data_IF_258778877336
#
_entry.id   IF_258778877336
#
_cell.length_a   1.000
_cell.length_b   1.000
_cell.length_c   1.000
_cell.angle_alpha   90.00
_cell.angle_beta   90.00
_cell.angle_gamma   90.00
#
_symmetry.space_group_name_H-M   'P 1'
#
loop_
_entity.id
_entity.type
_entity.pdbx_description
1 polymer ?
#
# COMPACT_ATOMS: atom_id res chain seq x y z
N UNK A 1 3.35 4.79 -18.30
CA UNK A 1 3.78 3.79 -16.52
C UNK A 1 2.91 4.83 -15.37
N UNK A 2 2.39 5.90 -15.90
CA UNK A 2 1.53 6.64 -14.36
C UNK A 2 -0.02 6.10 -14.12
N UNK A 3 -0.55 5.59 -15.42
CA UNK A 3 -1.80 5.00 -14.77
C UNK A 3 -1.87 3.30 -14.21
N UNK A 4 -1.34 2.36 -14.06
CA UNK A 4 -0.89 1.54 -13.46
C UNK A 4 -1.02 1.16 -11.83
N UNK A 5 0.34 2.95 -11.23
CA UNK A 5 -0.53 3.02 -10.18
C UNK A 5 -1.74 3.80 -9.43
N UNK A 6 -2.51 4.16 -10.43
CA UNK A 6 -3.45 4.66 -10.19
C UNK A 6 -4.89 3.24 -10.41
N UNK A 7 -4.59 2.49 -11.11
CA UNK A 7 -5.44 1.27 -11.24
C UNK A 7 -5.35 0.61 -10.08
N UNK A 8 -4.19 0.52 -9.95
CA UNK A 8 -3.69 -0.49 -8.63
C UNK A 8 -4.49 0.36 -7.25
N UNK A 9 -4.21 1.26 -7.12
CA UNK A 9 -4.94 2.00 -5.90
C UNK A 9 -6.58 2.38 -6.04
N UNK A 10 -7.24 2.23 -7.00
CA UNK A 10 -8.39 2.00 -7.31
C UNK A 10 -8.86 0.63 -6.82
N UNK A 11 -8.31 -0.20 -7.98
CA UNK A 11 -8.79 -1.82 -7.20
C UNK A 11 -8.50 -1.99 -5.63
N UNK A 12 -7.54 -1.97 -5.06
CA UNK A 12 -7.39 -1.46 -3.69
C UNK A 12 -8.62 -1.28 -2.66
N UNK A 13 -9.12 -0.08 -3.36
CA UNK A 13 -10.14 1.01 -2.69
C UNK A 13 -11.61 -0.10 -3.35
N UNK A 14 -12.11 -0.56 -4.20
CA UNK A 14 -13.03 -1.62 -4.46
C UNK A 14 -12.91 -2.52 -3.54
N UNK A 15 -11.95 -3.33 -3.77
CA UNK A 15 -11.99 -4.59 -2.75
C UNK A 15 -11.90 -4.13 -1.54
N UNK A 16 -11.63 -3.29 -0.99
CA UNK A 16 -11.92 -2.70 0.50
C UNK A 16 -13.08 -2.15 0.91
N UNK A 17 -13.60 -1.95 -0.06
CA UNK A 17 -15.38 -0.97 -0.35
C UNK A 17 -15.68 -2.75 0.07
N UNK A 18 -15.90 -3.60 -1.11
CA UNK A 18 -16.63 -4.71 -1.24
C UNK A 18 -16.36 -6.03 0.45
N UNK A 19 -15.07 -5.67 0.69
CA UNK A 19 -14.92 -6.80 2.07
C UNK A 19 -14.95 -6.38 3.20
N UNK A 20 -14.80 -4.82 3.68
CA UNK A 20 -14.69 -4.51 4.62
C UNK A 20 -16.36 -5.03 5.34
N UNK A 21 -17.50 -4.67 4.48
CA UNK A 21 -18.74 -4.65 5.36
C UNK A 21 -19.04 -6.55 6.02
N UNK A 22 -18.32 -7.34 4.81
CA UNK A 22 -18.34 -8.80 5.55
C UNK A 22 -17.91 -9.19 6.87
N UNK A 23 -16.97 -8.07 7.59
CA UNK A 23 -16.24 -8.07 8.66
C UNK A 23 -16.57 -6.95 9.99
N UNK A 24 -18.05 -6.47 9.33
CA UNK A 24 -18.61 -5.32 10.08
C UNK A 24 -18.11 -4.08 10.10
N UNK A 25 -17.32 -3.54 9.17
CA UNK A 25 -16.23 -2.20 8.79
C UNK A 25 -17.12 -1.88 7.92
N UNK A 26 -16.59 -0.12 8.45
CA UNK A 26 -17.63 0.41 7.34
C UNK A 26 -16.93 0.55 5.88
N UNK A 27 -17.32 0.74 4.87
CA UNK A 27 -17.28 0.31 3.42
C UNK A 27 -16.26 1.40 3.41
N UNK A 28 -16.62 2.77 3.11
CA UNK A 28 -16.54 4.07 2.88
C UNK A 28 -14.83 4.49 3.61
N UNK A 29 -14.98 4.20 4.98
CA UNK A 29 -13.78 4.53 5.95
C UNK A 29 -12.52 3.35 5.17
N UNK A 30 -12.79 2.29 5.18
CA UNK A 30 -11.53 1.02 4.25
C UNK A 30 -11.70 1.23 2.68
N UNK A 31 -12.33 2.48 2.20
CA UNK A 31 -11.92 2.17 0.72
C UNK A 31 -11.15 3.41 0.66
N UNK A 32 -11.33 4.67 1.00
CA UNK A 32 -11.02 5.91 1.76
C UNK A 32 -9.51 5.79 1.89
N UNK A 33 -9.31 4.82 3.02
CA UNK A 33 -7.88 4.54 3.60
C UNK A 33 -7.18 3.84 2.46
N UNK A 34 -7.92 2.76 2.16
CA UNK A 34 -7.52 1.87 0.64
C UNK A 34 -6.86 2.71 -0.49
N UNK A 35 -7.70 4.28 -0.78
CA UNK A 35 -6.65 4.65 -1.96
C UNK A 35 -5.84 5.37 -1.95
N UNK A 36 -5.69 6.42 -0.54
CA UNK A 36 -5.28 6.79 0.19
C UNK A 36 -3.51 6.25 0.46
N UNK A 37 -3.48 5.11 1.07
CA UNK A 37 -2.44 4.40 1.85
C UNK A 37 -1.97 3.48 1.06
N UNK A 38 -3.03 2.94 -0.31
CA UNK A 38 -2.67 1.64 -1.13
C UNK A 38 -2.55 0.10 -0.32
N UNK A 39 -1.12 -0.27 -0.85
CA UNK A 39 -1.05 -1.73 0.32
C UNK A 39 -0.72 -1.65 1.52
N UNK A 40 -0.50 -0.46 2.17
CA UNK A 40 -0.13 -0.53 3.17
C UNK A 40 -1.19 -0.53 4.35
N UNK A 41 -2.63 -0.13 3.93
CA UNK A 41 -4.23 -0.08 4.65
C UNK A 41 -4.48 -1.67 4.06
N UNK A 42 -4.07 -2.19 2.89
CA UNK A 42 -4.61 -3.59 2.69
C UNK A 42 -4.08 -4.35 3.80
N UNK A 43 -2.88 -4.26 4.02
CA UNK A 43 -2.35 -4.97 4.93
C UNK A 43 -2.50 -4.42 6.89
N UNK A 44 -3.38 -3.98 6.88
CA UNK A 44 -3.97 -3.39 8.41
C UNK A 44 -5.13 -3.95 8.54
N UNK A 45 -5.64 -4.09 7.18
CA UNK A 45 -7.32 -4.44 6.87
C UNK A 45 -7.15 -5.99 7.27
N UNK A 46 -6.15 -6.80 6.80
CA UNK A 46 -6.03 -8.61 7.20
C UNK A 46 -5.12 -8.68 8.64
N UNK A 47 -5.02 -7.66 9.24
CA UNK A 47 -4.57 -7.35 10.34
C UNK A 47 -5.92 -7.63 11.38
N UNK A 48 -6.52 -6.77 11.12
CA UNK A 48 -7.73 -6.76 11.54
C UNK A 48 -8.82 -7.80 11.47
N UNK A 49 -9.01 -8.22 10.64
CA UNK A 49 -9.83 -9.14 9.71
C UNK A 49 -9.23 -10.63 10.23
N UNK A 50 -8.45 -11.04 11.50
CA UNK A 50 -8.43 -11.93 11.96
C UNK A 50 -7.06 -13.30 10.86
N UNK A 51 -6.57 -12.45 9.66
CA UNK A 51 -5.42 -13.24 8.94
C UNK A 51 -4.65 -12.36 9.58
N UNK A 52 -3.76 -12.50 10.70
CA UNK A 52 -2.85 -11.49 11.18
C UNK A 52 -1.63 -11.87 10.42
N UNK A 53 -1.39 -13.01 10.05
CA UNK A 53 -0.06 -13.59 9.30
C UNK A 53 0.11 -12.55 7.88
N UNK A 54 -0.98 -12.87 6.56
CA UNK A 54 -0.98 -12.00 6.14
C UNK A 54 -0.92 -10.30 5.55
N UNK A 55 -1.37 -10.35 6.94
CA UNK A 55 -1.15 -8.65 7.19
C UNK A 55 0.09 -8.00 7.11
N UNK A 56 0.82 -8.87 8.24
CA UNK A 56 1.82 -8.95 8.85
C UNK A 56 3.09 -8.91 7.40
N UNK A 57 2.98 -9.76 6.64
CA UNK A 57 4.01 -10.30 5.56
C UNK A 57 3.72 -8.74 4.31
N UNK A 58 2.27 -8.45 4.42
CA UNK A 58 2.41 -7.23 3.30
C UNK A 58 2.68 -5.92 4.06
N UNK A 59 2.27 -5.69 5.00
CA UNK A 59 2.96 -4.73 5.53
C UNK A 59 4.66 -4.56 5.62
N UNK A 60 5.04 -5.79 5.94
CA UNK A 60 6.93 -5.78 6.02
C UNK A 60 6.89 -5.41 4.55
N UNK A 61 6.44 -6.62 3.39
CA UNK A 61 6.84 -6.11 2.19
C UNK A 61 6.31 -4.13 1.92
N UNK A 62 5.43 -3.86 2.25
CA UNK A 62 5.35 -2.46 1.79
C UNK A 62 6.11 -1.59 2.54
N UNK A 63 6.58 -2.01 3.82
CA UNK A 63 7.76 -1.16 4.25
C UNK A 63 9.25 -1.36 3.59
N UNK A 64 9.46 -2.90 3.27
CA UNK A 64 10.91 -2.60 2.56
C UNK A 64 10.96 -2.23 1.24
N UNK A 65 9.76 -2.37 -0.01
CA UNK A 65 9.73 -1.51 -0.90
C UNK A 65 10.32 -0.15 -0.67
N UNK A 66 9.07 0.41 0.17
CA UNK A 66 9.54 1.94 0.05
C UNK A 66 10.76 2.40 0.59
N UNK A 67 11.36 1.29 1.54
CA UNK A 67 12.49 1.71 1.89
C UNK A 67 14.23 1.24 0.78
N UNK A 68 13.39 0.52 -0.08
CA UNK A 68 14.53 0.31 -1.21
C UNK A 68 14.05 1.37 -2.19
N UNK A 69 13.35 1.78 -2.42
CA UNK A 69 12.54 2.82 -3.72
C UNK A 69 13.36 3.98 -2.81
N UNK A 70 13.23 4.34 -1.78
CA UNK A 70 14.17 5.45 -1.45
C UNK A 70 15.72 5.52 -1.37
N UNK A 71 16.29 4.56 -0.84
CA UNK A 71 17.24 4.30 -0.74
C UNK A 71 18.14 4.80 -2.69
N UNK A 72 17.54 3.33 -3.52
CA UNK A 72 17.60 3.96 -4.95
C UNK A 72 17.61 5.27 -5.29
N UNK A 73 16.18 6.03 -4.70
CA UNK A 73 16.42 7.70 -5.04
C UNK A 73 17.38 8.42 -4.54
N UNK A 74 18.22 8.53 -3.12
CA UNK A 74 18.90 8.78 -2.92
C UNK A 74 20.17 8.30 -3.86
N UNK A 75 20.70 7.44 -4.00
CA UNK A 75 22.03 6.81 -4.85
C UNK A 75 21.91 7.54 -6.23
N UNK A 76 21.28 7.48 -6.63
CA UNK A 76 20.64 8.48 -7.97
C UNK A 76 20.74 10.01 -7.99
N UNK A 77 20.17 10.47 -7.17
CA UNK A 77 20.61 11.96 -6.34
C UNK A 77 21.97 12.41 -6.60
N UNK A 78 22.64 11.18 -5.91
CA UNK A 78 23.92 11.65 -5.06
C UNK A 78 24.71 11.25 -6.70
N UNK A 79 24.58 10.36 -7.24
CA UNK A 79 25.23 9.97 -8.50
C UNK A 79 25.04 11.24 -9.83
N UNK A 80 23.93 11.54 -9.42
CA UNK A 80 23.57 12.72 -10.83
C UNK A 80 24.32 14.27 -10.28
N UNK A 81 24.37 13.96 -8.75
CA UNK A 81 24.75 15.44 -8.10
C UNK A 81 26.38 15.50 -8.68
N UNK A 82 27.06 14.03 -8.51
CA UNK A 82 28.48 14.14 -8.62
C UNK A 82 28.84 14.33 -10.11
N UNK A 83 27.86 13.97 -10.90
CA UNK A 83 28.43 14.00 -12.18
C UNK A 83 28.07 15.55 -12.71
N UNK A 84 28.22 16.58 -12.56
CA UNK A 84 27.65 18.15 -12.59
C UNK A 84 28.41 18.47 -12.08
#
# INVERSE_FOLDING_TARGET
MEYISFFISVGIAIYLFVVAPKFGKSRWLWAIMGFIFGLIALGIFFIKTNRKVLGWILVILSIIFYVFVFLVAIALFSFVGANI
#
